data_IF_479949736324
#
_entry.id   IF_479949736324
#
_cell.length_a   1.000
_cell.length_b   1.000
_cell.length_c   1.000
_cell.angle_alpha   90.00
_cell.angle_beta   90.00
_cell.angle_gamma   90.00
#
_symmetry.space_group_name_H-M   'P 1'
#
loop_
_entity.id
_entity.type
_entity.pdbx_description
1 polymer ?
#
# COMPACT_ATOMS: atom_id res chain seq x y z
N UNK A 1 -27.94 23.77 7.24
CA UNK A 1 -27.67 22.52 7.00
C UNK A 1 -25.75 22.90 6.02
N UNK A 2 -25.03 23.07 6.69
CA UNK A 2 -23.45 23.42 5.31
C UNK A 2 -23.25 22.02 5.75
N UNK A 3 -23.27 21.15 4.93
CA UNK A 3 -22.78 20.17 4.23
C UNK A 3 -21.25 20.56 3.63
N UNK A 4 -20.83 20.26 4.62
CA UNK A 4 -18.73 20.29 4.54
C UNK A 4 -18.33 19.12 3.65
N UNK A 5 -17.75 19.32 2.75
CA UNK A 5 -17.66 18.36 1.62
C UNK A 5 -16.79 17.45 2.46
N UNK A 6 -17.20 15.94 1.90
CA UNK A 6 -16.43 14.80 2.86
C UNK A 6 -14.81 14.94 2.42
N UNK A 7 -14.33 15.11 3.00
CA UNK A 7 -12.49 15.55 3.19
C UNK A 7 -12.54 13.83 2.60
N UNK A 8 -11.75 13.29 1.78
CA UNK A 8 -12.19 12.01 0.57
C UNK A 8 -10.72 11.36 1.56
N UNK A 9 -9.75 11.68 2.62
CA UNK A 9 -9.26 11.41 3.64
C UNK A 9 -9.95 10.99 5.27
N UNK A 10 -11.47 11.43 5.16
CA UNK A 10 -12.45 11.58 6.02
C UNK A 10 -12.84 10.51 6.49
N UNK A 11 -13.08 9.94 5.46
CA UNK A 11 -14.02 8.79 4.84
C UNK A 11 -13.72 7.23 5.02
N UNK A 12 -12.07 7.35 5.35
CA UNK A 12 -11.74 6.31 5.47
C UNK A 12 -11.86 5.84 7.01
N UNK A 13 -12.09 6.61 7.87
CA UNK A 13 -11.69 7.02 9.51
C UNK A 13 -12.85 5.88 10.02
N UNK A 14 -14.34 5.19 9.45
CA UNK A 14 -15.48 5.21 10.20
C UNK A 14 -15.01 3.75 10.27
N UNK A 15 -14.36 2.72 9.88
CA UNK A 15 -14.28 1.24 9.92
C UNK A 15 -12.94 1.03 9.46
N UNK A 16 -11.33 0.85 9.74
CA UNK A 16 -10.51 -0.19 9.36
C UNK A 16 -9.57 0.08 10.08
N UNK A 17 -8.51 -1.31 10.57
CA UNK A 17 -7.49 -1.11 11.63
C UNK A 17 -6.38 0.32 11.01
N UNK A 18 -5.49 0.38 11.59
CA UNK A 18 -4.35 1.49 11.10
C UNK A 18 -3.72 0.49 10.33
N UNK A 19 -3.34 1.61 9.06
CA UNK A 19 -2.21 1.00 7.71
C UNK A 19 -1.22 0.33 8.62
N UNK A 20 -0.34 0.19 9.24
CA UNK A 20 0.65 -0.92 10.01
C UNK A 20 0.07 -2.08 9.97
N UNK A 21 -0.96 -2.31 10.73
CA UNK A 21 -2.13 -3.36 11.99
C UNK A 21 -1.82 -4.13 10.61
N UNK A 22 -2.68 -3.88 9.37
CA UNK A 22 -2.86 -5.34 8.45
C UNK A 22 -1.73 -5.20 7.44
N UNK A 23 -0.28 -4.94 7.52
CA UNK A 23 0.28 -5.21 6.95
C UNK A 23 1.18 -6.64 7.15
N UNK A 24 0.96 -7.68 6.12
CA UNK A 24 0.99 -9.11 6.35
C UNK A 24 2.50 -9.06 6.07
N UNK A 25 3.47 -8.34 6.24
CA UNK A 25 5.07 -8.50 5.79
C UNK A 25 5.43 -8.82 4.99
N UNK A 26 4.64 -8.74 3.42
CA UNK A 26 5.25 -9.10 2.24
C UNK A 26 6.40 -8.74 1.46
N UNK A 27 7.16 -7.99 2.02
CA UNK A 27 8.15 -6.48 1.59
C UNK A 27 8.12 -6.09 0.33
N UNK A 28 6.69 -6.40 -0.29
CA UNK A 28 6.19 -5.85 -1.69
C UNK A 28 6.23 -4.50 -2.01
N UNK A 29 5.89 -3.38 -0.63
CA UNK A 29 6.28 -2.34 -1.34
C UNK A 29 7.68 -1.66 -1.09
N UNK A 30 8.63 -2.71 -0.33
CA UNK A 30 9.98 -2.29 -0.39
C UNK A 30 10.66 -2.46 -1.73
N UNK A 31 10.38 -3.04 -3.37
CA UNK A 31 10.94 -3.03 -4.47
C UNK A 31 10.72 -1.91 -5.01
N UNK A 32 11.59 -1.69 -5.75
CA UNK A 32 11.38 -0.81 -6.78
C UNK A 32 10.71 -0.62 -7.30
N UNK A 33 9.97 0.56 -7.95
CA UNK A 33 9.03 0.50 -9.10
C UNK A 33 9.44 1.28 -10.57
N UNK A 34 8.78 0.99 -11.36
CA UNK A 34 9.05 1.88 -12.30
C UNK A 34 7.86 2.49 -13.29
N UNK A 35 7.58 4.06 -13.27
CA UNK A 35 6.54 3.91 -13.91
C UNK A 35 7.07 4.41 -15.59
N UNK A 36 5.64 3.23 -16.20
CA UNK A 36 5.46 3.02 -17.49
C UNK A 36 4.97 4.01 -18.36
N UNK A 37 5.05 4.01 -19.34
CA UNK A 37 3.70 4.65 -20.43
C UNK A 37 2.22 4.39 -20.29
N UNK A 38 1.69 5.58 -20.03
CA UNK A 38 0.17 5.63 -19.72
C UNK A 38 -0.23 5.20 -17.82
N UNK A 39 1.03 5.93 -17.68
CA UNK A 39 0.48 5.70 -15.95
C UNK A 39 0.46 4.45 -15.25
N UNK A 40 1.08 3.95 -15.82
CA UNK A 40 1.26 2.14 -15.41
C UNK A 40 2.58 2.21 -14.32
N UNK A 41 2.18 1.36 -13.58
CA UNK A 41 3.75 1.15 -12.60
C UNK A 41 3.81 -0.23 -12.76
N UNK A 42 5.24 -1.00 -13.02
CA UNK A 42 5.78 -1.81 -13.12
C UNK A 42 6.78 -2.45 -12.11
N UNK A 43 6.37 -3.58 -11.65
CA UNK A 43 6.83 -4.10 -10.24
C UNK A 43 8.84 -4.41 -11.02
N UNK A 44 9.34 -3.98 -9.95
CA UNK A 44 11.05 -4.69 -10.13
C UNK A 44 11.30 -5.54 -8.57
N UNK A 45 12.14 -6.24 -9.49
CA UNK A 45 12.65 -7.21 -9.03
C UNK A 45 13.83 -7.04 -7.67
N UNK A 46 14.24 -5.37 -7.55
CA UNK A 46 15.25 -5.17 -6.85
C UNK A 46 14.72 -4.40 -5.39
N UNK A 47 15.08 -5.13 -4.50
CA UNK A 47 14.58 -4.79 -3.21
C UNK A 47 14.99 -3.13 -3.06
N UNK A 48 14.14 -2.47 -1.87
CA UNK A 48 14.99 -1.29 -1.31
C UNK A 48 16.01 -1.63 -0.72
N UNK A 49 17.24 -0.58 -0.09
CA UNK A 49 18.50 -1.14 0.72
C UNK A 49 18.23 -1.51 1.75
N UNK A 50 16.95 -1.03 2.09
CA UNK A 50 15.94 -0.97 3.65
C UNK A 50 15.46 -2.10 3.89
N UNK A 51 14.93 -2.95 3.06
CA UNK A 51 14.75 -4.18 3.08
C UNK A 51 15.19 -5.13 3.86
N UNK A 52 14.49 -5.90 4.83
CA UNK A 52 15.75 -6.95 5.30
C UNK A 52 15.60 -8.22 4.83
N UNK A 53 16.00 -8.92 3.94
CA UNK A 53 15.71 -10.19 3.15
C UNK A 53 15.36 -11.02 4.09
N UNK A 54 15.79 -11.32 5.08
CA UNK A 54 14.90 -12.09 6.28
C UNK A 54 13.88 -12.00 6.59
N UNK A 55 13.54 -10.97 7.70
CA UNK A 55 12.15 -10.56 8.04
C UNK A 55 11.22 -10.25 6.97
N UNK A 56 11.78 -9.78 5.78
CA UNK A 56 10.96 -8.79 4.84
C UNK A 56 10.01 -7.78 5.17
N UNK A 57 11.21 -6.92 6.51
CA UNK A 57 10.81 -5.87 6.69
C UNK A 57 11.60 -4.70 6.63
N UNK A 58 10.42 -3.45 6.28
CA UNK A 58 11.83 -1.92 6.32
C UNK A 58 12.20 -1.99 7.65
N UNK A 59 13.76 -1.72 7.65
CA UNK A 59 14.39 -1.42 8.89
C UNK A 59 14.53 -0.11 9.41
N UNK A 60 13.85 0.77 8.45
CA UNK A 60 13.33 2.48 8.58
C UNK A 60 12.30 2.68 8.48
N UNK A 61 11.48 1.68 8.84
CA UNK A 61 9.76 1.70 8.05
C UNK A 61 8.97 3.35 8.73
N UNK A 62 9.25 3.90 10.04
CA UNK A 62 9.22 5.07 10.85
C UNK A 62 9.38 6.52 10.08
N UNK A 63 10.74 6.12 9.60
CA UNK A 63 11.76 7.49 9.01
C UNK A 63 11.36 7.22 7.61
N UNK A 64 10.96 6.37 6.56
CA UNK A 64 10.77 5.55 5.57
C UNK A 64 11.08 6.71 4.46
N UNK A 65 10.14 7.85 4.52
CA UNK A 65 10.39 8.84 3.32
C UNK A 65 11.68 9.75 3.63
N UNK A 66 11.78 9.60 4.83
CA UNK A 66 13.27 10.45 4.85
C UNK A 66 14.21 9.95 4.60
N UNK A 67 14.44 8.88 4.64
CA UNK A 67 15.29 7.58 4.49
C UNK A 67 15.89 7.52 2.61
N UNK A 68 14.63 7.25 2.50
CA UNK A 68 14.18 6.63 1.07
C UNK A 68 13.47 7.65 0.05
N UNK A 69 13.96 8.84 -0.76
CA UNK A 69 13.44 9.11 -1.83
C UNK A 69 12.62 8.49 -2.61
N UNK A 70 11.72 8.73 -2.76
CA UNK A 70 10.51 8.01 -3.74
C UNK A 70 10.08 6.65 -3.31
N UNK A 71 9.88 6.46 -1.67
CA UNK A 71 9.35 5.88 -1.11
C UNK A 71 7.75 6.51 -0.93
N UNK A 72 7.06 5.57 -1.41
CA UNK A 72 5.37 6.54 -1.37
C UNK A 72 4.57 5.89 0.24
N UNK A 73 3.50 6.99 0.80
CA UNK A 73 2.53 6.91 1.54
C UNK A 73 1.56 5.53 1.09
N UNK A 74 1.20 4.75 1.71
CA UNK A 74 0.16 3.88 1.36
C UNK A 74 -1.43 4.39 1.36
N UNK A 75 -1.63 5.58 0.36
CA UNK A 75 -3.00 5.60 0.73
C UNK A 75 -3.77 4.93 -0.52
N UNK A 76 -4.86 5.43 -0.50
CA UNK A 76 -5.98 4.64 -1.44
C UNK A 76 -5.41 5.12 -2.66
N UNK A 77 -5.27 6.16 -2.93
CA UNK A 77 -5.17 6.51 -4.37
C UNK A 77 -3.74 5.75 -5.38
N UNK A 78 -2.70 5.58 -4.03
CA UNK A 78 -1.45 5.01 -4.87
C UNK A 78 -2.08 3.53 -4.45
N UNK A 79 -2.89 2.90 -3.73
CA UNK A 79 -3.13 1.76 -4.30
C UNK A 79 -4.14 1.51 -5.37
N UNK A 80 -4.77 2.34 -5.77
CA UNK A 80 -5.48 2.50 -6.95
C UNK A 80 -4.43 2.63 -7.81
N UNK A 81 -3.69 3.40 -7.76
CA UNK A 81 -2.39 3.33 -8.98
C UNK A 81 -1.68 2.07 -9.65
N UNK A 82 -2.27 0.71 -8.67
CA UNK A 82 -1.54 -0.28 -8.75
C UNK A 82 0.14 -0.40 -8.17
N UNK A 83 0.65 0.18 -6.83
CA UNK A 83 1.44 0.51 -6.52
C UNK A 83 2.04 -0.68 -5.85
N UNK A 84 0.81 -1.36 -5.55
CA UNK A 84 0.76 -2.54 -4.51
C UNK A 84 0.28 -3.93 -5.09
N UNK A 85 0.66 -4.89 -5.90
CA UNK A 85 0.21 -6.44 -6.38
C UNK A 85 -1.03 -6.68 -5.91
N UNK A 86 -1.94 -7.50 -6.60
CA UNK A 86 -3.08 -7.57 -5.78
C UNK A 86 -3.36 -8.66 -4.51
N UNK A 87 -2.22 -9.39 -4.20
CA UNK A 87 -1.99 -9.90 -3.52
C UNK A 87 -1.57 -9.61 -1.94
N UNK A 88 -1.26 -8.48 -2.23
CA UNK A 88 -0.83 -7.37 -1.13
C UNK A 88 -2.04 -7.36 -0.16
N UNK A 89 -1.44 -7.44 1.14
CA UNK A 89 -3.03 -7.20 2.21
C UNK A 89 -3.68 -5.74 2.28
N UNK A 90 -2.52 -4.85 2.05
CA UNK A 90 -2.94 -3.37 1.59
C UNK A 90 -4.19 -3.09 0.35
N UNK A 91 -3.66 -3.84 -1.06
CA UNK A 91 -4.51 -3.64 -1.85
C UNK A 91 -5.87 -4.66 -1.77
N UNK A 92 -6.16 -5.97 -0.55
CA UNK A 92 -7.33 -6.37 -0.26
C UNK A 92 -7.79 -5.68 -0.05
N UNK A 93 -7.51 -4.91 1.10
CA UNK A 93 -8.40 -4.50 2.58
C UNK A 93 -8.90 -2.85 2.24
N UNK A 94 -8.39 -2.57 1.36
CA UNK A 94 -8.21 -1.06 0.62
C UNK A 94 -9.28 -0.92 -0.55
N UNK A 95 -8.75 -1.88 -1.40
CA UNK A 95 -9.55 -1.89 -2.72
C UNK A 95 -11.00 -1.67 -2.51
N UNK A 96 -11.76 -1.35 -3.12
CA UNK A 96 -13.39 -1.08 -3.11
C UNK A 96 -13.33 -2.53 -4.49
N UNK A 97 -12.41 -2.06 -5.54
CA UNK A 97 -13.03 -3.25 -6.80
C UNK A 97 -12.76 -4.66 -6.25
N UNK A 98 -12.39 -4.93 -4.93
CA UNK A 98 -12.33 -7.02 -4.97
C UNK A 98 -14.14 -7.22 -4.35
N UNK A 99 -14.95 -7.92 -4.59
CA UNK A 99 -15.90 -8.63 -4.37
C UNK A 99 -15.47 -9.64 -3.10
N UNK A 100 -15.73 -9.28 -1.71
CA UNK A 100 -15.64 -10.01 -0.78
C UNK A 100 -14.47 -11.25 -1.07
N UNK A 101 -13.63 -11.43 -0.57
CA UNK A 101 -12.80 -12.64 -1.07
C UNK A 101 -12.68 -13.70 1.00
N UNK A 102 -14.05 -12.63 1.30
CA UNK A 102 -13.76 -13.13 3.00
C UNK A 102 -14.74 -14.87 2.44
N UNK A 103 -14.91 -15.40 1.62
CA UNK A 103 -15.58 -16.55 1.69
C UNK A 103 -14.59 -17.78 0.79
N UNK A 104 -13.49 -17.44 0.90
CA UNK A 104 -12.56 -18.63 0.17
C UNK A 104 -11.12 -18.67 0.99
N UNK A 105 -11.98 -19.32 2.17
CA UNK A 105 -11.70 -20.59 3.15
C UNK A 105 -11.86 -21.52 2.53
N UNK A 106 -11.02 -22.80 1.60
CA UNK A 106 -11.05 -23.57 1.44
C UNK A 106 -10.02 -24.59 2.21
#
# INVERSE_FOLDING_TARGET
MVLLPLDPNRALAAARRPLPDVCSRCGRCCFEKEYGPNSTVAYGDTPCEYLDPKTLLCTVYADRHACKQGCRSLTLEVIAEGWLPAECTYYTYFSPALPDLRNCFC
#
